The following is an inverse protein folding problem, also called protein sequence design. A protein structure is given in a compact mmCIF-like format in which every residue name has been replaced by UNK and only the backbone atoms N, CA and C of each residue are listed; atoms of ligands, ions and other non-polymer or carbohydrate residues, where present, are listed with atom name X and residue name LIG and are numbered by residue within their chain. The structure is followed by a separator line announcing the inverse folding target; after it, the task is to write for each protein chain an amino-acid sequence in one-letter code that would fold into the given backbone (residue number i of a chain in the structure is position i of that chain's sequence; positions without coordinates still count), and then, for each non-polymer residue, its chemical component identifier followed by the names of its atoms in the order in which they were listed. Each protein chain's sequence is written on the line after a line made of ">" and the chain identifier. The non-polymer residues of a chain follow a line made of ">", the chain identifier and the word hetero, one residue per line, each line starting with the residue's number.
data_IF_833744463246
#
_entry.id   IF_833744463246
#
_cell.length_a   1.000
_cell.length_b   1.000
_cell.length_c   1.000
_cell.angle_alpha   90.00
_cell.angle_beta   90.00
_cell.angle_gamma   90.00
#
_symmetry.space_group_name_H-M   'P 1'
#
loop_
_entity.id
_entity.type
_entity.pdbx_description
1 polymer ?
#
# COMPACT_ATOMS: atom_id res chain seq x y z
N UNK A 1 -36.36 -25.56 -14.68
CA UNK A 1 -36.21 -24.40 -15.87
C UNK A 1 -35.52 -23.35 -14.88
N UNK A 2 -34.29 -23.70 -14.79
CA UNK A 2 -33.55 -22.93 -14.15
C UNK A 2 -33.40 -21.13 -13.69
N UNK A 3 -33.09 -20.78 -12.20
CA UNK A 3 -33.48 -19.28 -11.42
C UNK A 3 -31.92 -19.00 -11.81
N UNK A 4 -31.93 -18.25 -13.24
CA UNK A 4 -30.56 -17.71 -13.30
C UNK A 4 -30.74 -16.54 -12.36
N UNK A 5 -30.14 -16.74 -11.05
CA UNK A 5 -29.68 -15.46 -10.36
C UNK A 5 -28.49 -14.31 -11.52
N UNK A 6 -28.59 -13.53 -11.83
CA UNK A 6 -27.55 -12.81 -12.07
C UNK A 6 -27.10 -11.97 -11.16
N UNK A 7 -25.77 -12.03 -10.64
CA UNK A 7 -25.77 -11.41 -9.06
C UNK A 7 -24.87 -10.30 -10.14
N UNK A 8 -25.18 -8.70 -10.21
CA UNK A 8 -24.48 -8.04 -10.15
C UNK A 8 -24.09 -7.52 -9.17
N UNK A 9 -23.09 -7.15 -9.51
CA UNK A 9 -21.67 -6.72 -8.57
C UNK A 9 -22.12 -5.50 -7.77
N UNK A 10 -22.93 -5.23 -7.45
CA UNK A 10 -23.74 -3.84 -7.32
C UNK A 10 -23.72 -4.07 -5.88
N UNK A 11 -22.34 -4.12 -4.75
CA UNK A 11 -22.34 -4.11 -3.73
C UNK A 11 -21.67 -2.78 -3.39
N UNK A 12 -21.78 -1.86 -1.78
CA UNK A 12 -21.55 -0.48 -2.21
C UNK A 12 -20.48 -0.30 -1.93
N UNK A 13 -19.53 0.62 -2.61
CA UNK A 13 -18.28 0.99 -2.93
C UNK A 13 -17.37 0.97 -1.29
N UNK A 14 -16.53 -0.05 -1.13
CA UNK A 14 -15.88 -0.48 0.23
C UNK A 14 -14.72 0.52 0.19
N UNK A 15 -14.20 1.22 -1.07
CA UNK A 15 -13.05 1.63 -0.85
C UNK A 15 -12.37 1.29 -2.44
N UNK A 16 -10.86 1.64 -2.33
CA UNK A 16 -9.77 2.24 -3.76
C UNK A 16 -8.31 1.39 -2.88
N UNK A 17 -7.00 0.58 -3.94
CA UNK A 17 -6.16 0.47 -3.68
C UNK A 17 -5.67 0.50 -5.29
N UNK A 18 -4.59 1.03 -5.36
CA UNK A 18 -4.08 1.10 -6.58
C UNK A 18 -2.38 0.28 -6.68
N UNK A 19 -2.03 -0.16 -7.37
CA UNK A 19 -0.59 -0.11 -8.01
C UNK A 19 0.05 1.06 -8.89
N UNK A 20 0.91 1.52 -8.13
CA UNK A 20 1.27 3.04 -8.22
C UNK A 20 2.67 2.62 -8.96
N UNK A 21 3.22 3.58 -9.51
CA UNK A 21 5.33 3.74 -10.01
C UNK A 21 5.81 2.24 -10.47
N UNK A 22 4.71 1.70 -11.75
CA UNK A 22 4.84 0.87 -12.59
C UNK A 22 6.19 0.93 -13.16
N UNK A 23 6.92 -0.29 -13.41
CA UNK A 23 7.94 -0.15 -13.91
C UNK A 23 8.42 -1.20 -15.00
N UNK A 24 7.85 -1.44 -16.07
CA UNK A 24 7.79 -2.59 -16.76
C UNK A 24 9.63 -3.41 -16.80
N UNK A 25 10.32 -2.51 -17.38
CA UNK A 25 11.88 -2.90 -17.40
C UNK A 25 12.40 -3.55 -15.75
N UNK A 26 12.17 -2.65 -14.96
CA UNK A 26 12.64 -3.32 -13.70
C UNK A 26 11.69 -4.35 -13.00
N UNK A 27 10.46 -4.14 -13.61
CA UNK A 27 9.46 -5.51 -12.82
C UNK A 27 8.93 -4.96 -11.81
N UNK A 28 8.98 -3.78 -11.38
CA UNK A 28 8.29 -3.32 -10.22
C UNK A 28 7.06 -2.37 -9.74
N UNK A 29 6.45 -2.67 -8.96
CA UNK A 29 5.56 -1.13 -8.74
C UNK A 29 5.34 -1.46 -6.69
N UNK A 30 4.41 -0.47 -6.85
CA UNK A 30 3.94 0.26 -5.50
C UNK A 30 2.58 -0.15 -5.05
N UNK A 31 2.44 -0.56 -4.04
CA UNK A 31 0.98 -0.59 -3.62
C UNK A 31 0.47 0.41 -2.64
N UNK A 32 -0.56 1.09 -3.38
CA UNK A 32 -0.73 2.70 -2.48
C UNK A 32 -1.85 3.04 -3.26
N UNK A 33 -2.34 4.46 -2.79
CA UNK A 33 -4.18 4.50 -2.52
C UNK A 33 -4.69 3.95 -1.97
N UNK A 34 -4.33 3.48 -0.68
CA UNK A 34 -5.43 2.13 -0.46
C UNK A 34 -6.32 2.99 0.98
N UNK A 35 -7.13 3.29 0.29
CA UNK A 35 -8.32 4.06 1.17
C UNK A 35 -9.46 3.03 1.15
N UNK A 36 -10.39 2.90 2.48
CA UNK A 36 -11.41 2.32 2.82
C UNK A 36 -12.20 3.52 3.14
N UNK A 37 -13.80 3.15 2.77
CA UNK A 37 -14.79 4.27 3.19
C UNK A 37 -15.32 3.76 4.68
N UNK A 38 -15.10 4.75 5.20
CA UNK A 38 -15.87 4.62 7.32
C UNK A 38 -16.35 3.37 7.05
N UNK A 39 -17.37 3.42 6.99
CA UNK A 39 -18.49 1.99 6.89
C UNK A 39 -17.97 0.87 6.58
N UNK A 40 -16.82 0.59 5.85
CA UNK A 40 -15.76 -0.67 5.81
C UNK A 40 -14.75 -1.02 6.39
N UNK A 41 -14.20 0.54 7.24
CA UNK A 41 -13.48 0.03 8.04
C UNK A 41 -13.28 -1.30 8.90
N UNK A 42 -12.05 -1.40 9.71
CA UNK A 42 -12.42 -2.88 10.98
C UNK A 42 -12.90 -3.51 10.44
N UNK A 43 -13.59 -3.99 9.32
CA UNK A 43 -13.55 -5.52 8.82
C UNK A 43 -12.35 -6.35 8.05
N UNK A 44 -11.30 -5.86 8.48
CA UNK A 44 -10.16 -6.27 7.30
C UNK A 44 -10.26 -5.99 5.85
N UNK A 45 -10.91 -5.47 4.95
CA UNK A 45 -10.90 -5.31 3.95
C UNK A 45 -10.08 -4.57 3.16
N UNK A 46 -9.42 -4.00 3.70
CA UNK A 46 -8.18 -2.61 3.13
C UNK A 46 -6.73 -3.98 3.42
N UNK A 47 -6.75 -5.25 4.45
CA UNK A 47 -5.57 -5.99 4.37
C UNK A 47 -5.95 -7.34 3.28
N UNK A 48 -7.08 -7.92 3.23
CA UNK A 48 -7.44 -8.47 1.70
C UNK A 48 -7.38 -7.93 0.81
N UNK A 49 -7.57 -6.92 0.24
CA UNK A 49 -7.30 -6.05 -0.69
C UNK A 49 -5.98 -5.59 -1.32
N UNK A 50 -5.05 -5.65 -0.14
CA UNK A 50 -3.45 -5.64 -0.43
C UNK A 50 -3.46 -6.80 -0.28
N UNK A 51 -3.62 -7.54 -0.10
CA UNK A 51 -2.89 -9.18 0.52
C UNK A 51 -3.18 -9.96 -1.28
N UNK A 52 -4.30 -9.45 -1.91
CA UNK A 52 -4.92 -9.70 -3.38
C UNK A 52 -4.12 -9.21 -4.42
N UNK A 53 -3.88 -7.91 -4.21
CA UNK A 53 -2.62 -7.38 -5.01
C UNK A 53 -1.42 -7.45 -4.86
N UNK A 54 -1.12 -7.95 -3.91
CA UNK A 54 0.09 -8.05 -3.36
C UNK A 54 0.79 -9.80 -4.29
N UNK A 55 -0.45 -11.00 -3.65
CA UNK A 55 -0.26 -12.10 -4.62
C UNK A 55 -0.24 -11.57 -6.25
N UNK A 56 -1.38 -11.27 -6.89
CA UNK A 56 -1.35 -10.43 -7.97
C UNK A 56 -0.30 -9.88 -8.79
N UNK A 57 0.45 -9.38 -8.14
CA UNK A 57 1.67 -8.75 -8.75
C UNK A 57 2.84 -9.79 -8.86
N UNK A 58 2.89 -10.41 -7.31
CA UNK A 58 4.52 -10.94 -7.43
C UNK A 58 4.16 -12.58 -7.77
N UNK A 59 3.06 -12.87 -7.87
CA UNK A 59 2.74 -14.05 -8.63
C UNK A 59 3.54 -14.40 -10.17
N UNK A 60 3.96 -15.63 -10.32
CA UNK A 60 4.76 -15.24 -11.75
C UNK A 60 3.19 -15.72 -12.98
N UNK A 61 3.81 -15.36 -14.15
CA UNK A 61 2.87 -14.88 -15.11
C UNK A 61 2.20 -16.55 -15.83
N UNK A 62 2.95 -17.58 -15.52
CA UNK A 62 2.23 -18.72 -15.66
C UNK A 62 1.28 -18.94 -14.41
N UNK A 63 1.19 -18.66 -13.16
CA UNK A 63 0.12 -18.37 -12.56
C UNK A 63 -0.61 -17.03 -12.94
N UNK A 64 -1.23 -16.68 -13.91
CA UNK A 64 -1.39 -15.11 -14.23
C UNK A 64 -1.42 -13.89 -13.51
N UNK A 65 -0.28 -13.85 -13.14
CA UNK A 65 0.18 -12.74 -11.91
C UNK A 65 1.27 -12.18 -12.99
N UNK A 66 1.92 -10.78 -12.51
CA UNK A 66 3.18 -9.76 -13.18
C UNK A 66 4.02 -10.45 -13.34
N UNK A 67 4.08 -11.49 -12.06
CA UNK A 67 6.52 -12.16 -12.19
C UNK A 67 6.91 -10.93 -11.83
N UNK A 68 6.45 -9.42 -10.99
CA UNK A 68 7.26 -8.62 -10.39
C UNK A 68 8.57 -9.31 -9.58
N UNK A 69 9.63 -8.52 -10.18
CA UNK A 69 10.92 -8.81 -9.29
C UNK A 69 11.20 -8.06 -7.74
N UNK A 70 10.57 -6.91 -7.71
CA UNK A 70 10.12 -6.40 -6.32
C UNK A 70 8.62 -5.58 -6.02
N UNK A 71 7.97 -5.90 -5.02
CA UNK A 71 7.17 -5.01 -4.58
C UNK A 71 7.57 -3.54 -3.63
N UNK A 72 6.73 -2.67 -3.69
CA UNK A 72 6.86 -1.37 -2.94
C UNK A 72 5.81 -1.35 -1.99
N UNK A 73 6.27 -0.73 -0.69
CA UNK A 73 4.97 0.00 0.38
C UNK A 73 5.37 1.42 0.68
N UNK A 74 4.43 2.82 0.82
CA UNK A 74 5.52 3.72 1.03
C UNK A 74 4.18 4.79 1.88
N UNK A 75 4.34 4.80 3.03
CA UNK A 75 3.63 5.11 4.36
C UNK A 75 4.51 6.27 4.94
N UNK A 76 3.27 7.46 5.12
CA UNK A 76 4.20 8.56 5.98
C UNK A 76 4.21 8.03 7.34
N UNK A 77 5.43 8.84 8.09
CA UNK A 77 5.92 7.79 9.38
C UNK A 77 4.94 7.91 10.42
N UNK A 78 3.76 9.21 10.01
CA UNK A 78 2.66 9.52 11.11
C UNK A 78 1.69 8.58 10.65
N UNK A 79 1.46 7.38 9.71
CA UNK A 79 0.19 6.73 9.24
C UNK A 79 0.76 5.05 9.99
N UNK A 80 0.91 5.42 11.17
CA UNK A 80 0.83 3.87 11.79
C UNK A 80 0.34 2.90 11.27
N UNK A 81 -0.97 3.11 10.85
CA UNK A 81 -1.99 1.58 10.71
C UNK A 81 -1.59 1.31 9.16
N UNK A 82 -0.97 2.01 8.16
CA UNK A 82 -0.45 1.73 6.89
C UNK A 82 1.09 1.12 7.09
N UNK A 83 2.01 1.82 7.91
CA UNK A 83 3.02 0.73 8.50
C UNK A 83 3.27 -0.59 8.74
N UNK A 84 1.72 -1.01 10.14
CA UNK A 84 1.86 -2.03 10.66
C UNK A 84 1.03 -3.13 9.42
N UNK A 85 0.17 -2.52 8.77
CA UNK A 85 0.12 -3.51 7.77
C UNK A 85 0.72 -3.97 6.52
N UNK A 86 1.94 -3.54 5.96
CA UNK A 86 3.27 -3.69 5.46
C UNK A 86 3.80 -4.38 6.36
N UNK A 87 4.14 -4.22 7.69
CA UNK A 87 5.33 -4.99 8.24
C UNK A 87 4.38 -6.38 8.55
N UNK A 88 2.74 -6.82 8.45
CA UNK A 88 1.79 -7.44 8.85
C UNK A 88 1.63 -8.65 7.32
N UNK A 89 1.86 -7.83 6.50
CA UNK A 89 1.55 -8.50 4.74
C UNK A 89 3.35 -8.91 4.66
N UNK A 90 4.39 -8.90 5.43
CA UNK A 90 5.74 -9.72 5.31
C UNK A 90 6.75 -8.40 4.41
N UNK A 91 5.96 -7.57 4.33
CA UNK A 91 7.19 -6.28 3.76
C UNK A 91 8.40 -5.82 4.56
N UNK A 92 9.34 -5.98 4.48
CA UNK A 92 10.46 -5.25 5.00
C UNK A 92 10.71 -3.87 5.39
N UNK A 93 11.31 -2.91 6.10
CA UNK A 93 11.30 -1.61 6.34
C UNK A 93 12.48 -2.01 5.70
N UNK A 94 12.69 -0.75 5.30
CA UNK A 94 14.43 -0.43 3.99
C UNK A 94 14.82 0.71 4.86
N UNK A 95 14.05 1.93 4.86
CA UNK A 95 14.20 3.44 5.77
C UNK A 95 13.20 4.39 5.91
N UNK A 96 13.79 5.54 6.02
CA UNK A 96 12.51 6.66 6.06
C UNK A 96 13.13 8.01 4.67
N UNK A 97 12.41 8.06 4.39
CA UNK A 97 13.06 9.15 2.87
C UNK A 97 12.67 10.38 4.04
N UNK A 98 13.35 11.73 4.59
CA UNK A 98 12.92 12.62 5.32
C UNK A 98 12.47 13.84 4.27
N UNK A 99 11.58 14.59 4.87
CA UNK A 99 10.54 15.28 3.54
C UNK A 99 10.62 14.88 2.63
N UNK A 100 9.82 13.93 2.58
CA UNK A 100 9.46 13.56 0.82
C UNK A 100 8.25 13.87 0.66
N UNK A 101 7.37 14.59 1.35
CA UNK A 101 5.93 14.82 1.42
C UNK A 101 5.51 16.35 1.57
N UNK A 102 4.98 17.31 0.90
CA UNK A 102 4.55 18.80 1.87
C UNK A 102 3.15 18.44 1.55
N UNK A 103 2.97 18.79 2.78
CA UNK A 103 0.82 19.19 2.78
C UNK A 103 0.58 20.48 2.99
N UNK A 104 0.21 21.21 1.53
CA UNK A 104 0.11 22.28 1.25
C UNK A 104 -1.30 22.80 2.32
N UNK A 105 -0.99 23.53 2.93
CA UNK A 105 -2.19 24.57 4.56
C UNK A 105 -2.57 22.72 5.35
N UNK A 106 -1.73 22.16 5.71
CA UNK A 106 -1.47 21.14 6.27
C UNK A 106 -2.01 21.14 7.70
N UNK A 107 -1.63 22.32 8.43
CA UNK A 107 -1.93 22.71 9.55
C UNK A 107 -3.83 23.01 9.80
N UNK A 108 -4.13 23.80 8.86
CA UNK A 108 -5.61 24.32 8.61
C UNK A 108 -6.70 22.77 8.40
N UNK A 109 -5.49 22.62 7.71
CA UNK A 109 -6.53 21.00 7.37
C UNK A 109 -6.62 19.84 8.59
N UNK A 110 -5.58 19.89 9.52
CA UNK A 110 -5.70 19.02 11.02
C UNK A 110 -4.79 18.34 10.53
N UNK A 111 -3.60 18.43 9.79
CA UNK A 111 -3.24 17.03 9.68
C UNK A 111 -1.47 17.42 10.33
N UNK A 112 -0.80 15.97 10.88
CA UNK A 112 0.18 16.04 11.65
C UNK A 112 1.14 15.77 10.39
N UNK A 113 2.30 17.16 10.73
CA UNK A 113 3.58 16.98 10.24
C UNK A 113 4.58 15.76 10.45
N UNK A 114 5.91 15.75 10.58
CA UNK A 114 6.90 14.83 10.74
C UNK A 114 7.53 15.44 12.20
N UNK A 115 7.51 17.16 12.67
CA UNK A 115 7.56 17.38 13.78
C UNK A 115 9.32 18.00 13.48
N UNK A 116 9.44 18.01 12.52
CA UNK A 116 11.09 18.44 12.16
C UNK A 116 10.99 19.84 11.99
N UNK A 117 12.35 20.32 11.84
CA UNK A 117 12.84 21.92 11.46
C UNK A 117 12.15 21.57 9.76
N UNK A 118 11.26 22.87 9.53
CA UNK A 118 10.71 23.45 8.01
C UNK A 118 12.04 23.71 7.67
N UNK A 119 12.29 22.77 6.20
CA UNK A 119 12.69 23.37 5.18
C UNK A 119 12.83 25.25 5.09
N UNK A 120 14.14 25.82 4.64
CA UNK A 120 13.79 27.57 4.36
C UNK A 120 12.49 27.41 3.38
N UNK A 121 11.65 28.87 3.48
CA UNK A 121 10.89 28.99 2.77
C UNK A 121 9.58 28.66 2.72
N UNK A 122 9.20 27.32 3.40
CA UNK A 122 8.21 26.74 3.90
C UNK A 122 7.10 28.07 3.99
N UNK A 123 6.31 27.53 3.16
CA UNK A 123 4.95 28.46 3.40
C UNK A 123 4.35 28.70 4.94
N UNK A 124 4.05 29.58 5.85
CA UNK A 124 3.28 29.55 7.18
C UNK A 124 1.70 28.18 6.52
N UNK A 125 1.86 27.21 7.62
CA UNK A 125 0.54 26.58 7.75
C UNK A 125 0.93 25.28 6.85
N UNK A 126 1.78 25.28 5.91
CA UNK A 126 2.16 24.10 5.57
C UNK A 126 3.46 22.84 6.26
N UNK A 127 3.26 21.66 5.88
CA UNK A 127 3.99 20.56 7.20
C UNK A 127 4.57 19.85 6.24
N UNK A 128 5.68 19.24 6.38
CA UNK A 128 6.24 18.29 5.71
C UNK A 128 5.74 16.59 6.75
N UNK A 129 6.18 15.92 5.40
CA UNK A 129 6.17 14.54 5.84
C UNK A 129 7.30 13.66 5.55
N UNK A 130 7.91 12.75 6.77
CA UNK A 130 8.64 11.83 6.28
C UNK A 130 7.79 10.83 5.43
N UNK A 131 8.50 9.54 5.00
CA UNK A 131 8.25 8.16 4.28
C UNK A 131 8.93 7.37 4.95
N UNK A 132 8.51 6.30 5.23
CA UNK A 132 8.47 5.08 5.10
C UNK A 132 8.56 4.31 4.10
N UNK A 133 9.70 3.61 3.91
CA UNK A 133 9.75 2.76 2.55
C UNK A 133 9.66 1.24 2.97
N UNK A 134 9.10 0.27 2.40
CA UNK A 134 8.82 -1.00 3.10
C UNK A 134 8.96 -1.50 1.31
N UNK A 135 9.40 -3.07 1.11
CA UNK A 135 9.72 -3.75 0.14
C UNK A 135 9.94 -5.11 0.48
N UNK A 136 9.44 -5.92 -0.22
CA UNK A 136 9.05 -7.28 -0.37
C UNK A 136 9.91 -7.90 -2.00
N UNK A 137 11.11 -8.33 -1.99
CA UNK A 137 11.51 -8.89 -3.04
C UNK A 137 10.85 -10.41 -3.39
N UNK A 138 11.08 -10.94 -4.51
CA UNK A 138 10.51 -11.92 -5.25
C UNK A 138 11.03 -13.17 -4.54
N UNK A 139 12.66 -13.02 -3.74
CA UNK A 139 12.50 -14.52 -3.06
C UNK A 139 12.18 -14.86 -2.01
N UNK A 140 11.69 -13.03 -1.30
CA UNK A 140 11.22 -13.29 0.35
C UNK A 140 9.77 -13.60 -0.02
N UNK A 141 9.19 -13.24 -1.36
CA UNK A 141 7.70 -13.53 -1.34
C UNK A 141 7.91 -15.00 -1.66
N UNK A 142 8.93 -15.96 -2.57
CA UNK A 142 8.82 -17.26 -2.93
C UNK A 142 9.12 -17.96 -1.84
N UNK A 143 10.08 -17.50 -0.59
CA UNK A 143 10.39 -18.18 0.98
C UNK A 143 8.34 -18.43 1.29
N UNK A 144 8.14 -17.26 1.43
CA UNK A 144 6.94 -16.98 2.27
C UNK A 144 5.81 -17.91 1.68
N UNK A 145 5.67 -18.21 0.53
CA UNK A 145 4.74 -18.81 -0.15
C UNK A 145 4.92 -20.31 -0.24
N UNK A 146 6.32 -21.02 0.02
CA UNK A 146 6.58 -22.25 -0.23
C UNK A 146 6.44 -22.98 1.25
N UNK A 147 6.83 -21.82 2.49
CA UNK A 147 6.31 -22.43 3.94
C UNK A 147 4.58 -22.81 3.56
N UNK A 148 3.94 -22.02 2.75
CA UNK A 148 2.56 -22.33 2.94
C UNK A 148 1.91 -23.46 2.30
N UNK A 149 2.59 -24.26 1.17
CA UNK A 149 2.29 -25.18 0.46
C UNK A 149 3.57 -26.76 1.36
N UNK A 150 3.31 -26.16 2.58
CA UNK A 150 4.17 -27.71 3.37
C UNK A 150 3.32 -27.55 4.73
N UNK A 151 2.46 -26.46 5.16
CA UNK A 151 1.18 -26.54 6.12
C UNK A 151 -0.11 -27.23 5.13
#
# INVERSE_FOLDING_TARGET
>A
MDKASSSSGDGPLAGIISLMNADVANRRADIGLLHIVPRAQSKGMGARAANLLLRFGMSSRESKGLGLARMEWRATTTNEPSRKLALKLGFRHVGTIHYEKLLKDGAARGKIGNGRLAPSDTAAGDLWRDVDIFEMSCETWMSMTADLQWQ
#
